data_IF_758523514459
#
_entry.id   IF_758523514459
#
_cell.length_a   1.000
_cell.length_b   1.000
_cell.length_c   1.000
_cell.angle_alpha   90.00
_cell.angle_beta   90.00
_cell.angle_gamma   90.00
#
_symmetry.space_group_name_H-M   'P 1'
#
loop_
_entity.id
_entity.type
_entity.pdbx_description
1 polymer ?
#
# COMPACT_ATOMS: atom_id res chain seq x y z
N UNK A 1 5.47 0.78 -18.75
CA UNK A 1 5.05 1.84 -17.38
C UNK A 1 5.50 2.38 -17.18
N UNK A 2 5.09 4.11 -17.00
CA UNK A 2 5.71 5.16 -15.98
C UNK A 2 4.62 5.89 -15.71
N UNK A 3 5.12 6.98 -15.02
CA UNK A 3 3.82 7.93 -14.49
C UNK A 3 3.17 8.46 -15.33
N UNK A 4 3.02 8.56 -16.48
CA UNK A 4 2.04 8.65 -17.73
C UNK A 4 0.59 7.92 -17.85
N UNK A 5 1.44 6.43 -18.30
CA UNK A 5 0.63 5.89 -18.31
C UNK A 5 -0.06 5.03 -17.52
N UNK A 6 0.83 4.91 -15.98
CA UNK A 6 0.25 4.31 -14.91
C UNK A 6 -1.58 3.81 -15.00
N UNK A 7 -1.89 2.84 -14.37
CA UNK A 7 -3.51 2.74 -14.38
C UNK A 7 -4.37 3.36 -15.44
N UNK A 8 -3.93 3.79 -16.74
CA UNK A 8 -4.54 4.19 -17.68
C UNK A 8 -5.31 2.94 -18.05
N UNK A 9 -5.79 1.47 -17.33
CA UNK A 9 -6.23 1.00 -18.00
C UNK A 9 -5.86 0.13 -19.34
N UNK A 10 -4.36 0.63 -19.99
CA UNK A 10 -3.71 0.21 -21.21
C UNK A 10 -3.26 -1.23 -21.02
N UNK A 11 -3.28 -1.68 -22.13
CA UNK A 11 -2.38 -3.11 -22.01
C UNK A 11 -1.30 -3.53 -21.18
N UNK A 12 -0.09 -2.19 -21.71
CA UNK A 12 0.77 -2.06 -20.99
C UNK A 12 1.05 -1.35 -19.23
N UNK A 13 0.14 -1.05 -18.88
CA UNK A 13 -0.44 -0.70 -16.99
C UNK A 13 -0.80 -1.75 -16.41
N UNK A 14 -1.13 -2.56 -17.36
CA UNK A 14 -1.81 -4.27 -17.00
C UNK A 14 -1.09 -5.41 -17.03
N UNK A 15 0.40 -5.12 -17.25
CA UNK A 15 1.41 -6.00 -17.40
C UNK A 15 2.39 -5.76 -15.82
N UNK A 16 2.85 -7.03 -15.28
CA UNK A 16 3.56 -7.72 -14.12
C UNK A 16 4.82 -8.22 -14.80
N UNK A 17 5.81 -8.23 -13.60
CA UNK A 17 6.91 -8.66 -14.02
C UNK A 17 7.20 -9.78 -13.03
N UNK A 18 7.86 -10.81 -13.32
CA UNK A 18 7.85 -12.51 -12.51
C UNK A 18 9.00 -12.86 -13.03
N UNK A 19 9.80 -13.38 -12.13
CA UNK A 19 11.10 -13.95 -12.11
C UNK A 19 10.87 -15.31 -11.42
N UNK A 20 11.50 -16.48 -12.66
CA UNK A 20 11.06 -17.68 -12.04
C UNK A 20 11.68 -18.55 -11.26
N UNK A 21 13.56 -17.71 -11.34
CA UNK A 21 14.23 -18.23 -11.03
C UNK A 21 15.38 -17.57 -9.77
N UNK A 22 14.78 -16.31 -8.83
CA UNK A 22 15.34 -15.54 -8.79
C UNK A 22 16.60 -15.61 -7.76
N UNK A 23 17.47 -15.12 -7.97
CA UNK A 23 18.88 -15.17 -7.54
C UNK A 23 19.59 -16.74 -7.63
N UNK A 24 18.82 -17.34 -8.48
CA UNK A 24 19.68 -18.94 -9.07
C UNK A 24 20.61 -18.74 -9.89
N UNK A 25 21.48 -19.37 -9.89
CA UNK A 25 23.63 -19.74 -9.90
C UNK A 25 24.13 -18.07 -9.16
N UNK A 26 25.33 -18.68 -8.77
CA UNK A 26 26.42 -17.38 -8.34
C UNK A 26 26.68 -16.50 -9.66
N UNK A 27 26.50 -16.43 -10.53
CA UNK A 27 26.78 -15.62 -11.86
C UNK A 27 25.66 -15.20 -12.44
N UNK A 28 24.44 -15.37 -12.58
CA UNK A 28 23.55 -15.33 -13.28
C UNK A 28 22.03 -14.77 -12.06
N UNK A 29 21.05 -14.88 -12.60
CA UNK A 29 19.88 -14.53 -12.22
C UNK A 29 18.34 -15.26 -13.37
N UNK A 30 18.68 -16.46 -13.33
CA UNK A 30 18.74 -17.24 -14.45
C UNK A 30 16.79 -16.98 -14.74
N UNK A 31 16.14 -16.46 -13.81
CA UNK A 31 14.87 -16.09 -14.05
C UNK A 31 14.54 -14.48 -14.72
N UNK A 32 15.45 -13.83 -15.47
CA UNK A 32 15.50 -12.80 -15.86
C UNK A 32 16.02 -12.98 -17.10
N UNK A 33 17.26 -13.46 -17.37
CA UNK A 33 18.12 -13.84 -18.45
C UNK A 33 18.64 -15.78 -18.68
N UNK A 34 17.61 -16.60 -19.37
CA UNK A 34 18.06 -17.98 -19.55
C UNK A 34 19.39 -18.45 -19.79
N UNK A 35 19.97 -17.53 -20.42
CA UNK A 35 21.98 -17.48 -20.98
C UNK A 35 22.54 -17.32 -19.99
N UNK A 36 23.77 -18.16 -19.65
CA UNK A 36 24.77 -18.26 -19.35
C UNK A 36 25.79 -17.12 -19.89
N UNK A 37 25.43 -16.46 -21.24
CA UNK A 37 25.76 -15.29 -22.23
C UNK A 37 25.62 -14.31 -21.74
N UNK A 38 25.30 -13.92 -20.65
CA UNK A 38 24.47 -12.65 -20.33
C UNK A 38 25.48 -11.56 -19.00
N UNK A 39 26.08 -10.76 -19.49
CA UNK A 39 26.54 -10.10 -18.97
C UNK A 39 25.80 -9.80 -17.74
N UNK A 40 27.21 -9.19 -16.33
CA UNK A 40 26.33 -8.37 -15.05
C UNK A 40 25.80 -7.00 -15.79
N UNK A 41 26.22 -6.47 -16.85
CA UNK A 41 25.96 -5.46 -17.52
C UNK A 41 24.40 -5.32 -17.70
N UNK A 42 23.98 -6.55 -18.97
CA UNK A 42 22.71 -6.39 -19.26
C UNK A 42 21.64 -7.53 -18.23
N UNK A 43 21.88 -8.05 -17.44
CA UNK A 43 21.42 -8.19 -16.10
C UNK A 43 20.66 -7.07 -15.28
N UNK A 44 21.56 -6.07 -15.15
CA UNK A 44 21.93 -4.63 -14.85
C UNK A 44 20.67 -3.95 -15.22
N UNK A 45 20.95 -4.04 -16.38
CA UNK A 45 20.03 -3.26 -17.45
C UNK A 45 18.28 -3.12 -17.71
N UNK A 46 18.30 -4.80 -17.12
CA UNK A 46 16.87 -5.21 -17.11
C UNK A 46 16.73 -5.04 -15.38
N UNK A 47 17.11 -4.76 -14.36
CA UNK A 47 16.71 -4.54 -13.29
C UNK A 47 16.54 -3.61 -13.43
N UNK A 48 16.88 -2.39 -14.14
CA UNK A 48 17.16 -1.23 -14.02
C UNK A 48 15.41 -0.33 -14.57
N UNK A 49 15.35 -1.58 -15.74
CA UNK A 49 13.88 -1.19 -16.38
C UNK A 49 12.75 -1.36 -15.75
N UNK A 50 13.13 -3.20 -14.93
CA UNK A 50 11.63 -3.44 -14.02
C UNK A 50 11.88 -2.25 -13.12
N UNK A 51 13.25 -1.88 -11.95
CA UNK A 51 13.08 -1.22 -10.96
C UNK A 51 12.05 0.19 -11.36
N UNK A 52 12.08 0.64 -12.60
CA UNK A 52 11.10 2.02 -13.21
C UNK A 52 9.73 1.45 -12.90
N UNK A 53 9.60 0.52 -13.54
CA UNK A 53 8.18 0.12 -13.62
C UNK A 53 7.14 -0.60 -12.68
N UNK A 54 8.14 -0.92 -11.28
CA UNK A 54 8.12 -1.55 -10.34
C UNK A 54 6.95 -0.95 -9.31
N UNK A 55 7.08 0.64 -9.72
CA UNK A 55 6.87 1.32 -9.10
C UNK A 55 5.14 1.44 -9.50
N UNK A 56 4.79 1.26 -10.89
CA UNK A 56 3.15 0.85 -11.35
C UNK A 56 2.78 -0.23 -11.44
N UNK A 57 3.20 -1.78 -11.52
CA UNK A 57 3.11 -2.67 -11.71
C UNK A 57 3.50 -4.11 -10.63
N UNK A 58 3.16 -4.82 -10.80
CA UNK A 58 3.66 -6.20 -9.67
C UNK A 58 5.27 -6.45 -10.10
N UNK A 59 5.34 -6.48 -8.96
CA UNK A 59 7.07 -7.69 -9.36
C UNK A 59 7.11 -8.69 -8.03
N UNK A 60 7.89 -9.99 -8.88
CA UNK A 60 7.50 -10.98 -8.34
C UNK A 60 8.04 -12.01 -8.28
N UNK A 61 7.96 -13.38 -8.03
CA UNK A 61 9.03 -14.47 -8.44
C UNK A 61 8.75 -15.56 -7.61
N UNK A 62 9.64 -16.77 -7.82
CA UNK A 62 10.12 -17.51 -7.11
C UNK A 62 11.83 -18.17 -6.94
N UNK A 63 12.11 -18.78 -6.50
CA UNK A 63 13.70 -19.33 -6.08
C UNK A 63 13.15 -20.64 -7.01
N UNK A 64 14.46 -21.39 -7.71
CA UNK A 64 14.11 -23.06 -9.00
C UNK A 64 15.46 -23.34 -8.02
N UNK A 65 16.26 -22.59 -7.68
CA UNK A 65 17.73 -23.36 -6.79
C UNK A 65 18.20 -23.11 -5.94
N UNK A 66 19.62 -23.06 -5.19
CA UNK A 66 20.27 -22.07 -4.20
C UNK A 66 21.38 -21.37 -5.49
N UNK A 67 21.64 -20.08 -4.45
CA UNK A 67 22.28 -19.15 -5.80
C UNK A 67 22.65 -17.89 -4.12
N UNK A 68 22.09 -16.80 -4.70
CA UNK A 68 22.90 -15.27 -3.70
C UNK A 68 21.57 -15.34 -3.12
N UNK A 69 21.46 -16.58 -2.04
CA UNK A 69 20.09 -15.78 -1.17
C UNK A 69 20.32 -15.25 -0.24
N UNK A 70 21.30 -14.82 0.24
CA UNK A 70 22.12 -13.76 1.17
C UNK A 70 21.83 -12.39 0.52
N UNK A 71 21.46 -12.11 -0.99
CA UNK A 71 21.21 -10.37 -1.73
C UNK A 71 20.07 -10.46 -1.98
N UNK A 72 18.68 -11.30 -1.34
CA UNK A 72 17.62 -11.60 -1.65
C UNK A 72 16.95 -9.90 -1.16
N UNK A 73 17.34 -9.57 0.08
CA UNK A 73 16.77 -8.61 0.78
C UNK A 73 17.21 -7.06 -0.26
N UNK A 74 17.96 -7.04 -0.43
CA UNK A 74 18.52 -5.88 -1.74
C UNK A 74 18.47 -6.16 -3.08
N UNK A 75 17.97 -6.94 -3.62
CA UNK A 75 17.40 -6.81 -4.79
C UNK A 75 15.74 -7.05 -4.65
N UNK A 76 15.06 -7.50 -4.02
CA UNK A 76 13.18 -7.29 -3.81
C UNK A 76 13.50 -6.37 -3.62
N UNK A 77 14.33 -5.37 -2.58
CA UNK A 77 13.86 -3.83 -2.26
C UNK A 77 13.85 -3.23 -3.32
N UNK A 78 15.43 -3.20 -4.20
CA UNK A 78 15.30 -2.54 -5.29
C UNK A 78 14.55 -2.94 -6.52
N UNK A 79 14.04 -4.11 -6.35
CA UNK A 79 12.91 -4.39 -7.71
C UNK A 79 11.52 -4.07 -7.26
N UNK A 80 11.67 -3.34 -5.66
CA UNK A 80 10.09 -3.32 -5.52
C UNK A 80 9.38 -4.33 -5.18
N UNK A 81 9.39 -5.81 -4.97
CA UNK A 81 8.76 -6.59 -5.03
C UNK A 81 7.54 -7.10 -3.99
N UNK A 82 6.32 -7.12 -4.84
CA UNK A 82 4.94 -7.36 -4.13
C UNK A 82 4.75 -8.93 -3.40
N UNK A 83 5.60 -10.11 -4.02
CA UNK A 83 4.92 -11.31 -3.70
C UNK A 83 6.80 -11.77 -3.58
N UNK A 84 6.28 -13.09 -2.94
CA UNK A 84 7.52 -14.28 -3.40
C UNK A 84 6.78 -15.93 -2.99
N UNK A 85 7.14 -16.73 -4.22
CA UNK A 85 6.43 -18.01 -3.99
C UNK A 85 7.52 -18.65 -2.98
N UNK A 86 7.17 -18.93 -1.90
CA UNK A 86 8.06 -19.96 -0.60
C UNK A 86 7.61 -21.63 -1.01
N UNK A 87 6.90 -21.32 -1.79
CA UNK A 87 6.44 -23.26 -1.77
C UNK A 87 7.62 -23.45 -3.07
N UNK A 88 8.16 -23.38 -3.83
CA UNK A 88 8.71 -23.54 -4.63
C UNK A 88 10.11 -24.43 -4.40
N UNK A 89 10.84 -23.45 -3.65
CA UNK A 89 12.21 -24.31 -3.23
C UNK A 89 12.36 -23.77 -2.00
N UNK A 90 11.77 -25.17 -0.81
CA UNK A 90 12.07 -24.97 0.31
C UNK A 90 13.02 -25.02 1.00
N UNK A 91 14.22 -25.15 0.62
CA UNK A 91 15.83 -24.86 0.96
C UNK A 91 16.45 -23.05 1.05
N UNK A 92 15.73 -22.71 -0.01
CA UNK A 92 15.86 -21.28 -0.28
C UNK A 92 15.25 -20.63 1.08
N UNK A 93 14.08 -21.07 1.00
CA UNK A 93 13.04 -20.49 1.92
C UNK A 93 13.52 -20.57 3.57
N UNK A 94 14.07 -21.51 3.67
CA UNK A 94 14.50 -22.33 4.78
C UNK A 94 16.23 -21.52 5.11
N UNK A 95 16.80 -21.21 4.29
CA UNK A 95 17.75 -20.29 4.96
C UNK A 95 17.51 -19.04 4.87
N UNK A 96 16.83 -18.21 4.58
CA UNK A 96 16.01 -17.13 4.43
C UNK A 96 15.33 -16.75 6.18
N UNK A 97 14.69 -17.63 6.51
CA UNK A 97 14.11 -18.51 7.84
C UNK A 97 15.74 -18.62 8.95
N UNK A 98 16.32 -18.88 8.45
CA UNK A 98 17.29 -19.02 9.70
C UNK A 98 18.60 -17.63 9.84
N UNK A 99 18.77 -16.98 8.73
CA UNK A 99 19.50 -15.97 8.64
C UNK A 99 18.60 -14.38 8.96
N UNK A 100 17.15 -15.04 9.39
CA UNK A 100 16.22 -13.55 9.44
C UNK A 100 15.45 -13.27 8.19
N UNK A 101 16.24 -13.23 7.25
CA UNK A 101 15.46 -12.55 5.98
C UNK A 101 13.98 -12.80 5.93
N UNK A 102 13.85 -13.60 6.16
CA UNK A 102 12.28 -13.83 5.67
C UNK A 102 11.45 -13.27 6.52
N UNK A 103 11.27 -13.07 7.80
CA UNK A 103 10.82 -11.88 8.78
C UNK A 103 10.87 -10.42 8.02
N UNK A 104 11.88 -10.09 7.92
CA UNK A 104 11.86 -8.75 6.65
C UNK A 104 11.19 -8.94 5.59
N UNK A 105 11.26 -9.90 4.64
CA UNK A 105 10.94 -10.32 3.84
C UNK A 105 8.60 -9.84 4.01
N UNK A 106 8.55 -10.80 5.15
CA UNK A 106 7.21 -10.90 5.70
C UNK A 106 6.95 -9.20 5.73
N UNK A 107 7.33 -8.76 6.13
CA UNK A 107 7.20 -6.97 6.60
C UNK A 107 7.02 -5.82 5.58
N UNK A 108 7.83 -6.38 4.58
CA UNK A 108 8.37 -5.53 3.39
C UNK A 108 7.77 -5.68 2.08
N UNK A 109 7.31 -6.95 1.47
CA UNK A 109 7.07 -7.24 0.78
C UNK A 109 5.44 -7.02 0.00
N UNK A 110 4.96 -6.11 -0.88
CA UNK A 110 4.18 -5.21 -1.59
C UNK A 110 4.07 -4.02 -0.60
N UNK A 111 3.09 -3.30 -0.28
CA UNK A 111 2.81 -1.81 0.67
C UNK A 111 2.19 -2.41 1.62
N UNK A 112 2.63 -1.49 2.41
CA UNK A 112 2.78 -1.22 3.97
C UNK A 112 2.26 0.07 4.79
N UNK A 113 0.85 0.49 4.37
CA UNK A 113 0.38 1.87 4.78
C UNK A 113 0.82 1.85 6.45
N UNK A 114 1.64 2.71 6.87
CA UNK A 114 1.45 3.80 8.57
C UNK A 114 1.45 4.89 8.29
N UNK A 115 0.10 5.19 9.42
CA UNK A 115 -0.42 6.69 9.94
C UNK A 115 0.90 7.38 10.35
N UNK A 116 1.80 8.54 10.15
CA UNK A 116 2.93 8.88 10.98
C UNK A 116 1.77 9.76 11.63
N UNK A 117 1.31 10.77 11.24
CA UNK A 117 0.61 11.79 12.07
C UNK A 117 -0.77 12.16 11.78
N UNK A 118 -1.31 12.40 12.82
CA UNK A 118 -2.82 12.65 12.20
C UNK A 118 -2.95 14.25 13.12
N UNK A 119 -3.34 15.40 12.19
CA UNK A 119 -4.35 16.35 12.37
C UNK A 119 -5.22 16.71 12.33
N UNK A 120 -6.71 17.02 13.33
CA UNK A 120 -8.01 17.19 13.10
C UNK A 120 -8.42 18.09 13.30
N UNK A 121 -9.32 19.44 13.19
CA UNK A 121 -10.37 20.00 13.62
C UNK A 121 -10.99 19.33 15.18
N UNK A 122 -11.01 19.67 16.44
CA UNK A 122 -11.86 18.61 17.16
C UNK A 122 -12.82 18.92 17.71
N UNK A 123 -13.47 20.00 17.21
CA UNK A 123 -15.09 20.94 17.41
C UNK A 123 -15.27 21.81 16.20
N UNK A 124 -16.34 21.31 15.56
CA UNK A 124 -16.51 22.26 14.27
C UNK A 124 -18.39 22.34 14.75
N UNK A 125 -18.45 23.29 14.10
CA UNK A 125 -20.23 23.90 14.01
C UNK A 125 -20.86 22.64 12.92
N UNK A 126 -21.84 23.13 12.75
CA UNK A 126 -22.97 22.33 11.66
C UNK A 126 -22.42 23.38 10.68
N UNK A 127 -22.33 22.62 9.49
CA UNK A 127 -22.46 23.42 8.51
C UNK A 127 -21.16 24.18 7.80
N UNK A 128 -19.85 24.42 8.75
CA UNK A 128 -18.90 24.50 9.21
C UNK A 128 -17.90 23.43 8.45
N UNK A 129 -16.49 23.40 7.98
CA UNK A 129 -15.67 22.51 7.74
C UNK A 129 -14.64 22.09 8.20
N UNK A 130 -14.12 21.10 8.05
CA UNK A 130 -12.96 19.89 9.20
C UNK A 130 -11.88 20.38 8.30
N UNK A 131 -10.88 20.39 9.23
CA UNK A 131 -9.54 20.54 8.13
C UNK A 131 -8.53 19.02 8.65
N UNK A 132 -8.47 18.43 7.95
CA UNK A 132 -7.81 17.24 8.12
C UNK A 132 -6.09 17.38 7.37
N UNK A 133 -5.29 17.15 8.13
CA UNK A 133 -4.31 16.43 7.64
C UNK A 133 -3.63 15.74 8.15
N UNK A 134 -2.90 14.93 7.14
CA UNK A 134 -2.27 13.37 7.98
C UNK A 134 -1.32 13.49 7.06
N UNK A 135 -0.05 12.47 7.51
CA UNK A 135 1.19 12.03 6.96
C UNK A 135 1.40 10.70 6.92
N UNK A 136 1.15 10.33 5.72
CA UNK A 136 1.85 8.86 5.74
C UNK A 136 2.72 8.18 5.37
N UNK A 137 3.39 6.89 5.17
CA UNK A 137 4.04 6.76 4.68
C UNK A 137 3.55 5.02 4.34
N UNK A 138 4.46 4.57 2.99
CA UNK A 138 4.52 3.22 2.98
C UNK A 138 5.51 2.83 3.03
N UNK A 139 5.57 2.12 4.15
CA UNK A 139 6.91 1.11 4.74
C UNK A 139 7.52 -0.27 4.43
N UNK A 140 5.90 -0.46 3.26
CA UNK A 140 6.83 -1.93 1.96
C UNK A 140 7.60 -1.63 0.79
N UNK A 141 8.01 -2.47 -0.17
CA UNK A 141 8.77 -2.03 -0.83
C UNK A 141 8.40 -1.55 -2.00
N UNK A 142 6.52 -2.55 -2.30
CA UNK A 142 5.55 -1.65 -3.64
C UNK A 142 4.79 -1.10 -3.41
N UNK A 143 4.06 -0.53 -4.32
CA UNK A 143 2.79 0.51 -4.22
C UNK A 143 1.40 -0.45 -4.08
N UNK A 144 0.58 -0.31 -4.12
CA UNK A 144 -0.71 -0.27 -4.25
C UNK A 144 -0.61 -0.31 -5.48
N UNK A 145 -1.45 -1.60 -6.60
CA UNK A 145 -1.76 -1.58 -7.88
C UNK A 145 -3.42 -1.29 -8.21
N UNK A 146 -4.13 -2.38 -7.36
CA UNK A 146 -5.66 -2.26 -7.29
C UNK A 146 -6.40 -0.75 -6.65
N UNK A 147 -6.97 -0.36 -7.28
CA UNK A 147 -7.59 0.82 -7.13
C UNK A 147 -8.41 0.72 -5.92
N UNK A 148 -8.22 2.14 -4.64
CA UNK A 148 -9.16 1.56 -3.89
C UNK A 148 -9.48 3.47 -3.13
N UNK A 149 -10.46 3.32 -3.21
CA UNK A 149 -11.12 4.63 -3.10
C UNK A 149 -11.20 5.23 -1.31
N UNK A 150 -10.75 6.43 -1.51
CA UNK A 150 -10.50 6.90 0.19
C UNK A 150 -11.44 7.34 0.31
N UNK A 151 -12.22 6.99 1.61
CA UNK A 151 -13.19 7.73 2.54
C UNK A 151 -12.71 8.71 3.96
N UNK A 152 -13.25 9.50 4.10
CA UNK A 152 -13.50 9.83 5.54
C UNK A 152 -14.45 9.57 6.27
N UNK A 153 -14.80 8.70 7.23
CA UNK A 153 -15.83 8.37 7.42
C UNK A 153 -15.88 8.97 9.05
N UNK A 154 -17.27 9.67 9.50
CA UNK A 154 -17.61 10.09 10.02
C UNK A 154 -18.51 9.41 10.91
N UNK A 155 -18.80 8.63 11.97
CA UNK A 155 -19.59 8.09 12.38
C UNK A 155 -19.97 8.19 14.32
N UNK A 156 -21.06 8.34 14.34
CA UNK A 156 -21.79 8.51 15.90
C UNK A 156 -22.31 6.98 16.30
N UNK A 157 -22.36 6.21 15.57
CA UNK A 157 -23.34 5.06 16.10
C UNK A 157 -24.70 4.84 15.18
N UNK A 158 -25.13 5.90 15.39
CA UNK A 158 -26.40 6.45 14.87
C UNK A 158 -26.61 6.69 13.41
N UNK A 159 -25.53 7.19 13.15
CA UNK A 159 -25.53 7.70 11.94
C UNK A 159 -24.02 7.69 11.25
N UNK A 160 -23.16 7.29 9.86
CA UNK A 160 -22.37 7.20 9.45
C UNK A 160 -22.55 8.36 8.04
N UNK A 161 -21.25 8.76 8.10
CA UNK A 161 -21.12 10.06 6.81
C UNK A 161 -19.88 9.55 6.23
N UNK A 162 -20.35 9.13 4.81
CA UNK A 162 -18.90 8.70 4.10
C UNK A 162 -18.84 10.01 2.91
N UNK A 163 -17.61 10.62 2.92
CA UNK A 163 -16.89 11.60 2.30
C UNK A 163 -15.86 11.06 1.23
N UNK A 164 -16.03 10.97 0.34
CA UNK A 164 -15.01 10.50 -0.78
C UNK A 164 -13.64 11.67 -0.84
N UNK A 165 -12.30 11.43 -0.43
CA UNK A 165 -11.32 11.89 -1.18
C UNK A 165 -11.08 12.26 -2.93
N UNK A 166 -11.87 12.35 -3.43
CA UNK A 166 -11.55 12.28 -5.05
C UNK A 166 -10.14 12.50 -5.46
N UNK A 167 -9.17 13.50 -4.44
CA UNK A 167 -7.60 13.21 -5.46
C UNK A 167 -6.88 12.47 -4.42
N UNK A 168 -7.38 11.35 -3.63
CA UNK A 168 -6.68 10.71 -3.24
C UNK A 168 -6.73 9.21 -3.47
N UNK A 169 -5.58 8.91 -4.36
CA UNK A 169 -5.28 7.80 -4.87
C UNK A 169 -3.93 7.06 -4.49
N UNK A 170 -4.35 5.83 -3.27
CA UNK A 170 -3.22 4.51 -2.88
C UNK A 170 -2.47 4.34 -3.79
N UNK A 171 -2.89 4.50 -4.89
CA UNK A 171 -1.92 3.61 -6.05
C UNK A 171 -0.67 4.38 -5.97
N UNK A 172 -0.74 5.83 -5.73
CA UNK A 172 0.34 6.93 -6.06
C UNK A 172 1.14 6.96 -4.74
N UNK A 173 1.05 6.32 -3.60
CA UNK A 173 1.62 6.09 -2.30
C UNK A 173 2.91 5.63 -2.41
N UNK A 174 3.90 5.74 -3.23
CA UNK A 174 5.29 5.36 -3.31
C UNK A 174 5.90 5.51 -1.64
N UNK A 175 6.43 3.73 -2.00
CA UNK A 175 7.90 3.88 -0.70
C UNK A 175 8.59 5.22 -0.97
N UNK A 176 9.65 5.42 0.27
CA UNK A 176 10.70 6.38 0.16
C UNK A 176 9.91 7.67 0.83
N UNK A 177 9.15 7.93 0.27
CA UNK A 177 8.70 9.46 1.12
C UNK A 177 7.59 9.28 1.84
N UNK A 178 7.30 10.87 2.31
CA UNK A 178 6.30 10.92 3.16
C UNK A 178 4.58 11.19 2.51
N UNK A 179 3.90 10.94 2.34
CA UNK A 179 2.76 11.08 1.94
C UNK A 179 1.56 11.98 2.31
N UNK A 180 1.30 13.37 1.91
CA UNK A 180 0.49 14.23 2.91
C UNK A 180 -0.68 13.53 2.20
N UNK A 181 -1.64 13.90 3.41
CA UNK A 181 -3.08 13.84 2.64
C UNK A 181 -3.94 13.97 3.62
N UNK A 182 -4.14 15.45 2.82
CA UNK A 182 -4.50 16.62 3.54
C UNK A 182 -6.26 17.39 2.63
N UNK A 183 -7.01 17.17 3.34
CA UNK A 183 -8.75 17.38 2.97
C UNK A 183 -9.21 18.65 4.16
N UNK A 184 -10.40 19.17 3.14
CA UNK A 184 -11.23 19.99 4.15
C UNK A 184 -12.03 19.64 3.16
N UNK A 185 -13.23 19.53 4.65
CA UNK A 185 -14.61 18.55 4.21
C UNK A 185 -15.42 19.50 4.63
N UNK A 186 -16.44 20.03 3.85
CA UNK A 186 -17.60 20.83 4.34
C UNK A 186 -18.42 19.46 5.08
N UNK A 187 -18.85 20.22 6.32
CA UNK A 187 -20.42 19.07 6.63
C UNK A 187 -21.52 19.46 6.43
N UNK A 188 -22.60 18.79 6.25
CA UNK A 188 -23.90 19.21 6.12
C UNK A 188 -24.47 19.90 7.11
N UNK A 189 -25.39 20.84 6.98
CA UNK A 189 -25.81 21.96 7.63
C UNK A 189 -26.79 21.27 8.70
N UNK A 190 -27.20 19.81 8.60
CA UNK A 190 -28.09 18.98 9.20
C UNK A 190 -27.51 17.68 9.57
N UNK A 191 -26.28 17.99 10.03
CA UNK A 191 -25.81 16.53 10.49
C UNK A 191 -25.52 16.79 12.04
N UNK A 192 -26.70 15.58 12.66
CA UNK A 192 -26.93 15.28 14.14
C UNK A 192 -25.48 16.20 14.85
N UNK A 193 -26.15 16.53 15.75
CA UNK A 193 -25.29 17.42 17.16
C UNK A 193 -24.55 16.26 17.70
N UNK A 194 -23.13 15.74 18.20
CA UNK A 194 -22.83 14.86 19.43
C UNK A 194 -21.45 14.25 18.92
N UNK A 195 -20.79 13.22 19.30
CA UNK A 195 -19.48 13.12 19.27
C UNK A 195 -19.35 12.24 18.11
N UNK A 196 -18.34 12.35 17.12
CA UNK A 196 -18.07 11.52 16.26
C UNK A 196 -16.96 10.88 16.30
N UNK A 197 -16.72 9.63 15.57
CA UNK A 197 -15.44 8.41 15.58
C UNK A 197 -14.90 9.15 14.02
N UNK A 198 -14.00 10.12 13.65
CA UNK A 198 -13.37 9.90 12.20
C UNK A 198 -12.70 8.98 11.86
N UNK A 199 -12.35 8.38 10.95
CA UNK A 199 -11.72 7.39 10.04
C UNK A 199 -11.69 7.56 9.05
N UNK A 200 -10.22 6.79 8.30
CA UNK A 200 -9.67 6.61 7.07
C UNK A 200 -10.66 5.29 6.53
N UNK A 201 -11.04 5.14 5.57
CA UNK A 201 -11.51 4.29 4.84
C UNK A 201 -11.11 3.95 3.41
N UNK A 202 -10.43 3.09 3.78
CA UNK A 202 -9.91 2.35 2.11
C UNK A 202 -10.37 1.31 1.63
N UNK A 203 -11.61 1.05 1.42
CA UNK A 203 -12.43 -0.31 0.74
C UNK A 203 -12.03 -0.79 -0.40
N UNK A 204 -12.18 -2.05 -0.72
CA UNK A 204 -12.02 -2.55 -2.57
C UNK A 204 -13.38 -1.35 -3.17
N UNK A 205 -12.88 -1.12 -4.34
CA UNK A 205 -13.63 -0.37 -5.30
C UNK A 205 -15.22 -0.98 -5.66
N UNK A 206 -14.81 -2.47 -5.54
CA UNK A 206 -16.24 -3.67 -6.23
C UNK A 206 -17.26 -3.24 -5.11
N UNK A 207 -18.44 -3.01 -5.39
CA UNK A 207 -19.85 -2.79 -4.58
C UNK A 207 -19.83 -4.04 -3.97
N UNK A 208 -19.37 -5.48 -4.52
CA UNK A 208 -19.86 -6.70 -3.72
C UNK A 208 -18.74 -6.46 -2.51
N UNK A 209 -17.57 -6.33 -2.46
CA UNK A 209 -16.41 -6.27 -1.45
C UNK A 209 -16.43 -4.80 -0.69
N UNK A 210 -16.92 -3.54 -0.90
CA UNK A 210 -16.43 -2.65 -0.20
C UNK A 210 -17.07 -2.44 1.31
N UNK A 211 -17.91 -3.15 1.48
CA UNK A 211 -18.69 -3.28 2.95
C UNK A 211 -18.08 -4.26 3.61
N UNK A 212 -17.27 -5.25 3.01
CA UNK A 212 -16.58 -6.48 3.78
C UNK A 212 -15.03 -6.02 4.45
N UNK A 213 -15.39 -5.87 5.67
CA UNK A 213 -14.22 -4.92 6.14
C UNK A 213 -12.81 -5.94 6.13
N UNK A 214 -12.43 -7.42 5.85
CA UNK A 214 -11.77 -8.46 5.24
C UNK A 214 -11.32 -7.28 3.93
N UNK A 215 -11.95 -6.83 2.81
CA UNK A 215 -11.31 -5.98 1.79
C UNK A 215 -10.68 -4.76 1.54
N UNK A 216 -11.24 -4.06 3.32
CA UNK A 216 -10.37 -2.79 3.49
C UNK A 216 -9.22 -2.94 3.32
N UNK A 217 -8.68 -2.09 3.27
CA UNK A 217 -7.27 -1.51 3.57
C UNK A 217 -6.58 -1.32 5.06
N UNK A 218 -5.84 -2.08 5.84
CA UNK A 218 -5.30 -1.96 7.60
C UNK A 218 -4.52 -1.23 7.49
N UNK A 219 -3.98 -0.14 8.21
CA UNK A 219 -2.80 0.23 7.99
C UNK A 219 -1.70 -0.25 9.14
N UNK A 220 -0.37 -0.20 9.04
CA UNK A 220 0.49 -0.87 10.36
C UNK A 220 0.57 -0.19 11.60
N UNK A 221 -0.49 0.45 12.23
CA UNK A 221 -0.46 1.18 13.58
C UNK A 221 -1.23 0.37 14.79
N UNK A 222 -0.58 -0.03 15.35
CA UNK A 222 -1.15 -0.39 17.19
C UNK A 222 -2.16 0.67 16.93
N UNK A 223 -3.66 0.46 17.57
CA UNK A 223 -4.91 0.81 18.04
C UNK A 223 -6.10 1.27 17.16
N UNK A 224 -5.20 1.67 15.67
CA UNK A 224 -5.84 2.58 14.82
C UNK A 224 -6.92 1.56 13.69
N UNK A 225 -6.74 0.27 14.25
CA UNK A 225 -7.24 -0.54 12.96
C UNK A 225 -8.87 -1.13 13.74
N UNK A 226 -10.07 -0.82 13.01
CA UNK A 226 -11.25 -1.31 13.35
C UNK A 226 -11.74 -2.51 12.48
N UNK A 227 -11.36 -3.86 13.24
CA UNK A 227 -11.67 -5.14 12.47
C UNK A 227 -13.28 -4.90 11.89
N UNK A 228 -14.23 -4.81 12.93
CA UNK A 228 -15.72 -4.80 12.30
C UNK A 228 -16.26 -4.25 11.27
N UNK A 229 -15.62 -3.05 11.07
CA UNK A 229 -16.23 -1.83 10.24
C UNK A 229 -15.05 -1.71 9.24
N UNK A 230 -14.11 -2.51 9.15
CA UNK A 230 -12.78 -1.88 8.12
C UNK A 230 -12.39 -0.87 7.96
N UNK A 231 -12.13 0.31 9.61
CA UNK A 231 -12.05 1.29 9.40
C UNK A 231 -10.40 2.05 10.14
N UNK A 232 -9.51 2.88 9.68
CA UNK A 232 -8.64 3.45 10.26
C UNK A 232 -8.70 4.63 11.29
N UNK A 233 -9.17 4.42 12.59
CA UNK A 233 -9.54 5.36 13.27
C UNK A 233 -8.63 6.65 13.65
N UNK A 234 -9.06 7.91 13.24
CA UNK A 234 -8.08 8.96 13.45
C UNK A 234 -8.29 9.80 14.45
N UNK A 235 -9.30 9.38 15.24
CA UNK A 235 -9.92 10.32 16.87
C UNK A 235 -10.89 10.70 16.82
N UNK A 236 -11.63 11.26 17.32
CA UNK A 236 -12.95 12.14 17.93
C UNK A 236 -13.09 13.22 17.18
N UNK A 237 -14.20 13.72 17.03
CA UNK A 237 -14.58 14.91 16.78
C UNK A 237 -16.03 15.43 17.87
N UNK A 238 -16.07 16.84 17.90
CA UNK A 238 -17.20 17.50 18.32
C UNK A 238 -18.10 17.89 17.20
N UNK A 239 -19.39 17.62 17.34
CA UNK A 239 -20.62 18.53 16.30
C UNK A 239 -21.37 19.26 17.03
N UNK A 240 -21.70 20.43 16.94
CA UNK A 240 -22.65 21.55 17.71
C UNK A 240 -23.15 22.34 16.81
N UNK A 241 -24.16 23.09 16.96
CA UNK A 241 -25.22 24.00 15.72
C UNK A 241 -24.79 25.25 16.30
N UNK A 242 -23.16 25.80 16.93
CA UNK A 242 -22.73 27.06 16.99
C UNK A 242 -23.63 27.71 17.28
N UNK A 243 -24.62 27.31 18.41
CA UNK A 243 -25.33 28.22 19.42
C UNK A 243 -25.22 28.84 20.95
N UNK A 244 -24.86 29.36 20.98
CA UNK A 244 -24.54 29.94 22.32
C UNK A 244 -25.55 31.30 22.85
#
# INVERSE_FOLDING_TARGET
VDSQSAFSGGYAARIGHHNDCFLAVATADEGYLPNNDASQDDIQEMKDYIHREAFYTPVGGESCETGRQDEALREMEYLRWTYVNVYYHPDVVSHWRKTGDYEVMQRKLGYRFTLLRSHITGKVEQGNTINLQLTLRNEGWASLYNPRPVYIVLDNGEKRLNILLEEADPRWWHPEKEIPLNATIQLPADIPEGKYTISLWLPDESDYLQDKSAFSIRFANEGVWDEQKGYNVLGEIEIDSGTL
#
